data_IF_558997142340
#
_entry.id   IF_558997142340
#
_cell.length_a   1.000
_cell.length_b   1.000
_cell.length_c   1.000
_cell.angle_alpha   90.00
_cell.angle_beta   90.00
_cell.angle_gamma   90.00
#
_symmetry.space_group_name_H-M   'P 1'
#
loop_
_entity.id
_entity.type
_entity.pdbx_description
1 polymer ?
#
# COMPACT_ATOMS: atom_id res chain seq x y z
N UNK A 1 12.08 -42.20 0.71
CA UNK A 1 12.02 -40.97 -0.76
C UNK A 1 11.26 -39.58 -0.44
N UNK A 2 11.69 -38.83 -0.13
CA UNK A 2 11.16 -37.56 0.23
C UNK A 2 11.02 -36.81 -1.06
N UNK A 3 9.65 -36.06 -0.83
CA UNK A 3 9.43 -35.00 -2.13
C UNK A 3 10.08 -33.79 -1.97
N UNK A 4 10.40 -33.10 -2.88
CA UNK A 4 11.06 -31.79 -2.90
C UNK A 4 9.93 -30.53 -2.20
N UNK A 5 10.84 -29.65 -1.18
CA UNK A 5 9.67 -28.34 -0.80
C UNK A 5 9.67 -27.44 -1.66
N UNK A 6 8.82 -27.35 -2.14
CA UNK A 6 8.52 -25.98 -3.12
C UNK A 6 8.86 -24.38 -2.46
N UNK A 7 9.93 -24.32 -2.30
CA UNK A 7 10.24 -22.62 -2.32
C UNK A 7 9.20 -21.93 -2.85
N UNK A 8 8.52 -20.77 -2.12
CA UNK A 8 7.70 -20.00 -2.76
C UNK A 8 8.40 -18.99 -3.45
N UNK A 9 10.05 -18.79 -4.19
CA UNK A 9 10.69 -17.98 -4.84
C UNK A 9 10.63 -17.86 -6.35
N UNK A 10 9.38 -18.04 -6.29
CA UNK A 10 8.90 -18.17 -8.18
C UNK A 10 8.00 -17.34 -9.31
N UNK A 11 8.54 -16.81 -10.08
CA UNK A 11 7.51 -16.08 -11.03
C UNK A 11 7.10 -14.62 -10.86
N UNK A 12 8.01 -13.00 -11.28
CA UNK A 12 7.88 -12.91 -12.89
C UNK A 12 6.31 -12.97 -13.09
N UNK A 13 5.17 -13.56 -12.37
CA UNK A 13 3.57 -13.58 -12.96
C UNK A 13 3.54 -12.20 -12.69
N UNK A 14 2.56 -11.66 -13.67
CA UNK A 14 1.32 -10.83 -13.35
C UNK A 14 0.51 -11.11 -11.91
N UNK A 15 0.14 -10.86 -10.84
CA UNK A 15 -0.91 -10.52 -10.01
C UNK A 15 -2.08 -11.23 -10.49
N UNK A 16 -2.42 -12.66 -9.88
CA UNK A 16 -3.37 -13.13 -10.13
C UNK A 16 -4.96 -12.26 -9.85
N UNK A 17 -6.07 -11.71 -11.04
CA UNK A 17 -7.28 -11.21 -10.59
C UNK A 17 -6.87 -9.46 -11.48
N UNK A 18 -5.57 -9.50 -11.33
CA UNK A 18 -5.24 -8.04 -11.86
C UNK A 18 -4.40 -8.31 -13.33
N UNK A 19 -4.11 -9.48 -13.77
CA UNK A 19 -2.79 -9.08 -14.82
C UNK A 19 -3.59 -8.82 -16.19
N UNK A 20 -5.29 -9.31 -16.00
CA UNK A 20 -6.61 -8.84 -17.24
C UNK A 20 -6.47 -7.31 -17.50
N UNK A 21 -5.96 -6.25 -16.35
CA UNK A 21 -6.02 -4.96 -16.75
C UNK A 21 -5.04 -4.68 -18.41
N UNK A 22 -5.81 -3.89 -19.06
CA UNK A 22 -4.85 -3.58 -20.15
C UNK A 22 -3.20 -2.79 -19.86
N UNK A 23 -3.74 -2.23 -19.18
CA UNK A 23 -1.82 -1.62 -18.57
C UNK A 23 -1.09 -3.04 -18.25
N UNK A 24 -1.36 -3.93 -18.00
CA UNK A 24 0.17 -5.29 -18.45
C UNK A 24 0.39 -5.55 -19.69
N UNK A 25 -0.61 -5.09 -20.69
CA UNK A 25 -0.14 -5.47 -22.07
C UNK A 25 0.30 -4.42 -22.79
N UNK A 26 -0.20 -2.92 -22.41
CA UNK A 26 -0.49 -1.90 -23.45
C UNK A 26 1.05 -0.64 -22.88
N UNK A 27 1.30 -0.87 -21.45
CA UNK A 27 1.86 0.06 -21.16
C UNK A 27 3.19 -0.49 -20.50
N UNK A 28 2.90 -1.87 -19.48
CA UNK A 28 4.33 -2.31 -19.07
C UNK A 28 5.40 -2.60 -19.79
N UNK A 29 5.23 -3.10 -20.81
CA UNK A 29 6.26 -3.25 -21.98
C UNK A 29 7.61 -2.18 -22.24
N UNK A 30 6.48 -1.27 -22.17
CA UNK A 30 7.39 0.49 -22.81
C UNK A 30 7.94 0.85 -21.24
N UNK A 31 7.08 1.10 -20.03
CA UNK A 31 8.03 0.33 -19.01
C UNK A 31 9.16 0.34 -18.51
N UNK A 32 9.02 -1.42 -18.93
CA UNK A 32 10.15 -2.44 -18.68
C UNK A 32 10.83 -1.77 -19.48
N UNK A 33 11.12 -1.18 -20.24
CA UNK A 33 12.16 -0.86 -21.48
C UNK A 33 13.03 0.40 -20.81
N UNK A 34 12.00 0.77 -20.06
CA UNK A 34 12.68 2.51 -19.59
C UNK A 34 13.53 1.97 -18.61
N UNK A 35 12.98 0.74 -17.43
CA UNK A 35 14.06 0.63 -16.41
C UNK A 35 14.98 -0.24 -16.49
N UNK A 36 15.10 -0.84 -17.53
CA UNK A 36 15.96 -1.96 -18.23
C UNK A 36 16.96 -0.79 -18.72
N UNK A 37 16.71 0.22 -19.79
CA UNK A 37 17.73 1.23 -19.78
C UNK A 37 18.23 2.04 -18.73
N UNK A 38 17.65 2.20 -17.42
CA UNK A 38 18.03 3.27 -16.61
C UNK A 38 18.92 2.75 -15.51
N UNK A 39 20.75 3.11 -15.75
CA UNK A 39 21.27 2.89 -15.26
C UNK A 39 21.73 2.97 -13.28
N UNK A 40 20.43 3.49 -13.16
CA UNK A 40 20.65 3.78 -11.87
C UNK A 40 19.85 2.74 -11.02
N UNK A 41 20.23 2.68 -9.98
CA UNK A 41 19.71 1.99 -9.21
C UNK A 41 18.04 2.12 -8.50
N UNK A 42 17.40 1.41 -9.37
CA UNK A 42 16.10 0.97 -9.43
C UNK A 42 15.15 0.44 -8.12
N UNK A 43 14.62 0.97 -7.10
CA UNK A 43 13.48 0.50 -6.39
C UNK A 43 11.99 0.57 -6.21
N UNK A 44 11.38 -0.57 -5.70
CA UNK A 44 11.78 -1.46 -5.15
C UNK A 44 12.17 -2.31 -5.78
N UNK A 45 13.02 -3.55 -5.89
CA UNK A 45 13.63 -4.72 -6.96
C UNK A 45 12.28 -5.13 -7.17
N UNK A 46 12.76 -5.81 -8.48
CA UNK A 46 11.99 -5.79 -9.70
C UNK A 46 10.71 -6.95 -9.38
N UNK A 47 11.25 -7.76 -8.73
CA UNK A 47 10.18 -8.91 -7.72
C UNK A 47 9.08 -8.62 -6.99
N UNK A 48 9.57 -7.50 -6.69
CA UNK A 48 8.46 -6.47 -5.29
C UNK A 48 7.71 -5.59 -5.70
N UNK A 49 7.89 -5.27 -7.13
CA UNK A 49 7.15 -4.73 -7.62
C UNK A 49 5.63 -4.47 -8.04
N UNK A 50 5.14 -5.22 -8.05
CA UNK A 50 3.57 -5.76 -7.76
C UNK A 50 3.10 -6.33 -6.30
N UNK A 51 4.24 -6.51 -5.68
CA UNK A 51 3.38 -7.14 -4.32
C UNK A 51 2.37 -6.23 -3.65
N UNK A 52 1.94 -5.60 -3.97
CA UNK A 52 0.44 -5.22 -3.21
C UNK A 52 -0.44 -5.44 -3.81
N UNK A 53 -0.78 -5.71 -4.89
CA UNK A 53 -1.40 -6.46 -6.31
C UNK A 53 -1.37 -8.05 -5.86
N UNK A 54 0.09 -8.33 -5.87
CA UNK A 54 -0.08 -9.99 -5.62
C UNK A 54 -0.67 -10.44 -4.08
N UNK A 55 -0.80 -9.49 -3.09
CA UNK A 55 -1.34 -9.97 -1.43
C UNK A 55 -2.51 -9.50 -1.36
N UNK A 56 -3.19 -8.72 -1.94
CA UNK A 56 -4.64 -8.10 -2.58
C UNK A 56 -5.07 -8.34 -3.79
N UNK A 57 -5.49 -9.47 -3.90
CA UNK A 57 -6.21 -9.36 -5.39
C UNK A 57 -7.78 -8.62 -5.22
N UNK A 58 -8.47 -8.47 -6.52
CA UNK A 58 -9.50 -7.54 -7.03
C UNK A 58 -10.60 -7.92 -6.00
N UNK A 59 -10.85 -8.99 -6.09
CA UNK A 59 -12.31 -9.65 -4.68
C UNK A 59 -12.11 -9.46 -3.51
N UNK A 60 -10.48 -9.58 -3.05
CA UNK A 60 -10.59 -9.41 -1.61
C UNK A 60 -10.33 -7.76 -1.32
N UNK A 61 -9.97 -6.94 -2.08
CA UNK A 61 -9.88 -5.31 -1.74
C UNK A 61 -10.94 -4.83 -1.23
N UNK A 62 -10.83 -4.75 0.24
CA UNK A 62 -11.43 -3.79 1.04
C UNK A 62 -11.18 -2.23 1.38
N UNK A 63 -10.48 -2.00 1.04
CA UNK A 63 -9.71 -0.46 1.62
C UNK A 63 -8.50 -0.13 0.34
N UNK A 64 -8.48 0.45 -0.12
CA UNK A 64 -7.48 1.38 -1.23
C UNK A 64 -6.78 2.31 -0.54
N UNK A 65 -5.59 2.15 0.02
CA UNK A 65 -4.46 3.22 0.20
C UNK A 65 -3.91 3.40 -0.85
N UNK A 66 -3.60 5.29 -1.16
CA UNK A 66 -2.56 5.72 -1.74
C UNK A 66 -1.58 6.24 -1.96
N UNK A 67 -0.38 5.57 -2.21
CA UNK A 67 0.87 6.11 -1.91
C UNK A 67 1.25 6.77 -3.12
N UNK A 68 2.46 7.68 -2.91
CA UNK A 68 3.08 8.38 -4.04
C UNK A 68 3.99 7.37 -5.41
N UNK A 69 5.16 7.10 -4.56
CA UNK A 69 6.37 6.40 -5.05
C UNK A 69 6.82 5.49 -4.03
N UNK A 70 7.60 4.62 -4.37
CA UNK A 70 7.85 3.80 -3.61
C UNK A 70 9.38 4.77 -3.04
N UNK A 71 9.71 4.43 -0.93
CA UNK A 71 10.93 4.66 -0.65
C UNK A 71 11.91 4.87 -1.70
N UNK A 72 12.62 5.98 -2.10
CA UNK A 72 14.05 6.39 -2.66
C UNK A 72 15.49 5.69 -2.12
N UNK A 73 15.06 5.18 -0.61
CA UNK A 73 16.08 4.48 0.18
C UNK A 73 16.03 3.06 -0.34
N UNK A 74 17.27 2.64 -0.32
CA UNK A 74 17.54 1.05 -0.57
C UNK A 74 17.06 0.51 0.83
N UNK A 75 16.32 -0.46 0.32
CA UNK A 75 16.35 -1.93 1.53
C UNK A 75 14.92 -0.92 2.15
N UNK A 76 14.34 -0.13 1.77
CA UNK A 76 13.14 0.76 2.46
C UNK A 76 12.06 -0.20 1.75
N UNK A 77 11.85 0.20 0.52
CA UNK A 77 10.50 -0.43 0.31
C UNK A 77 10.68 -1.98 -0.61
N UNK A 78 9.46 -2.60 -0.56
CA UNK A 78 9.13 -4.01 -0.93
C UNK A 78 7.86 -3.91 -1.59
N UNK A 79 7.78 -3.00 -2.06
CA UNK A 79 6.45 -2.56 -2.90
C UNK A 79 5.10 -2.91 -2.31
N UNK A 80 4.62 -2.46 -1.04
CA UNK A 80 3.66 -2.24 -0.62
C UNK A 80 3.82 -0.20 -0.43
N UNK A 81 3.30 0.55 -0.44
CA UNK A 81 2.32 1.88 0.01
C UNK A 81 2.92 1.75 1.26
N UNK A 82 3.65 3.03 1.55
CA UNK A 82 4.25 3.53 3.61
C UNK A 82 4.98 2.32 4.28
N UNK A 83 4.71 1.13 3.57
CA UNK A 83 5.18 -0.13 4.07
C UNK A 83 7.07 -0.35 3.98
N UNK A 84 7.77 -0.69 5.13
CA UNK A 84 9.01 -1.01 4.96
C UNK A 84 9.34 -2.33 5.53
N UNK A 85 10.90 -3.03 5.42
CA UNK A 85 10.96 -4.01 6.21
C UNK A 85 10.72 -4.13 7.93
N UNK A 86 10.37 -5.14 8.56
CA UNK A 86 10.13 -5.25 9.91
C UNK A 86 11.12 -3.91 10.80
N UNK A 87 12.65 -4.72 10.39
CA UNK A 87 13.57 -4.60 11.18
C UNK A 87 14.53 -2.75 10.48
N UNK A 88 13.87 -2.21 9.84
CA UNK A 88 14.02 -1.13 9.01
C UNK A 88 13.85 0.32 10.40
N UNK A 89 14.97 0.90 10.73
CA UNK A 89 14.85 2.02 11.54
C UNK A 89 15.69 3.51 11.39
N UNK A 90 15.61 4.21 11.88
CA UNK A 90 14.56 4.75 12.42
C UNK A 90 13.22 4.94 11.16
N UNK A 91 11.81 4.24 11.27
CA UNK A 91 11.08 4.44 10.35
C UNK A 91 10.79 5.29 9.49
N UNK A 92 10.65 5.64 8.03
CA UNK A 92 9.90 6.57 7.31
C UNK A 92 9.25 7.94 7.86
N UNK A 93 9.78 8.85 7.91
CA UNK A 93 9.01 10.30 8.04
C UNK A 93 7.27 10.32 7.79
N UNK A 94 6.74 9.47 6.71
CA UNK A 94 5.83 9.40 6.41
C UNK A 94 4.98 8.38 7.06
N UNK A 95 5.64 7.22 7.24
CA UNK A 95 4.99 6.19 8.32
C UNK A 95 5.13 6.68 9.78
N UNK A 96 5.83 7.19 10.21
CA UNK A 96 6.18 8.01 12.05
C UNK A 96 5.15 8.85 11.94
N UNK A 97 4.69 9.81 10.64
CA UNK A 97 3.39 10.02 11.00
C UNK A 97 1.95 9.65 11.39
N UNK A 98 1.68 8.81 10.42
CA UNK A 98 0.95 7.83 10.32
C UNK A 98 0.56 6.23 11.62
N UNK A 99 1.79 6.41 11.91
CA UNK A 99 1.60 5.95 13.50
C UNK A 99 1.59 6.92 14.47
N UNK A 100 1.79 8.05 14.00
CA UNK A 100 0.80 9.10 15.63
C UNK A 100 -0.23 9.05 15.38
N UNK A 101 -0.78 9.15 14.14
CA UNK A 101 -2.42 9.54 13.87
C UNK A 101 -3.08 7.90 14.33
N UNK A 102 -2.32 6.87 14.10
CA UNK A 102 -3.00 5.93 14.72
C UNK A 102 -2.94 6.02 16.37
N UNK A 103 -1.81 6.58 16.53
CA UNK A 103 -1.77 6.06 18.45
C UNK A 103 -3.12 7.30 18.56
N UNK A 104 -3.56 8.18 17.89
CA UNK A 104 -4.41 9.41 18.58
C UNK A 104 -5.70 8.78 17.98
N UNK A 105 -5.89 8.18 16.69
CA UNK A 105 -7.24 7.32 16.13
C UNK A 105 -7.73 6.18 17.53
N UNK A 106 -6.62 5.05 17.26
CA UNK A 106 -6.93 3.91 18.00
C UNK A 106 -6.51 3.85 19.82
N UNK A 107 -5.10 4.45 20.15
CA UNK A 107 -4.36 3.98 21.00
C UNK A 107 -3.69 3.44 20.92
N UNK A 108 -3.19 2.79 19.56
CA UNK A 108 -1.92 1.83 19.40
C UNK A 108 -1.55 2.12 17.96
N UNK A 109 -0.06 1.31 17.52
CA UNK A 109 0.15 1.37 16.29
C UNK A 109 1.01 0.18 16.51
N UNK A 110 1.27 -0.23 14.99
CA UNK A 110 2.00 -1.64 15.09
C UNK A 110 3.29 -1.18 15.09
N UNK A 111 4.30 -2.13 16.00
CA UNK A 111 5.54 -2.66 16.72
C UNK A 111 6.41 -2.23 15.09
N UNK A 112 6.10 -2.60 14.19
CA UNK A 112 7.51 -2.60 12.92
C UNK A 112 6.97 -1.87 11.74
N UNK A 113 7.36 -1.29 10.82
CA UNK A 113 7.27 -1.00 9.63
C UNK A 113 6.78 -1.79 8.46
N UNK A 114 6.45 -2.81 9.15
CA UNK A 114 6.06 -4.10 7.73
C UNK A 114 3.80 -3.61 8.26
N UNK A 115 3.57 -3.89 7.10
CA UNK A 115 2.47 -3.50 6.89
C UNK A 115 1.40 -4.49 5.89
N UNK A 116 2.31 -5.73 5.30
CA UNK A 116 1.50 -6.66 4.94
C UNK A 116 0.58 -7.64 5.64
N UNK A 117 0.72 -7.44 7.31
CA UNK A 117 -0.76 -7.80 7.69
C UNK A 117 -1.61 -7.13 7.57
N UNK A 118 -1.78 -5.79 7.03
CA UNK A 118 -3.02 -4.84 6.44
C UNK A 118 -3.47 -5.58 5.15
N UNK A 119 -2.10 -5.70 4.61
CA UNK A 119 -2.45 -6.51 2.72
C UNK A 119 -3.62 -7.45 3.31
N UNK A 120 -2.92 -8.46 3.80
CA UNK A 120 -3.51 -9.90 3.86
C UNK A 120 -4.95 -9.45 4.07
N UNK A 121 -5.78 -8.18 5.14
CA UNK A 121 -6.78 -8.46 4.95
C UNK A 121 -7.96 -7.60 4.20
N UNK A 122 -7.22 -7.34 2.82
CA UNK A 122 -8.09 -6.57 2.19
C UNK A 122 -7.56 -5.08 2.06
N UNK A 123 -6.39 -4.32 2.48
CA UNK A 123 -5.60 -3.33 2.02
C UNK A 123 -5.14 -3.11 1.65
N UNK A 124 -5.38 -2.87 0.00
CA UNK A 124 -4.70 -2.36 -1.06
C UNK A 124 -3.64 -1.36 -0.95
N UNK A 125 -2.23 -1.72 -0.56
CA UNK A 125 -1.41 -0.42 -0.22
C UNK A 125 -0.43 0.08 -1.65
N UNK A 126 -1.23 0.56 -2.14
CA UNK A 126 -0.86 0.91 -3.94
C UNK A 126 -0.21 2.13 -3.86
N UNK A 127 1.39 2.15 -4.53
CA UNK A 127 1.71 3.75 -4.75
C UNK A 127 1.08 3.42 -6.22
N UNK A 128 1.19 4.95 -6.26
CA UNK A 128 0.63 5.80 -8.06
C UNK A 128 1.89 5.43 -9.13
N UNK A 129 2.76 5.17 -8.27
CA UNK A 129 4.13 5.27 -9.59
C UNK A 129 4.62 3.51 -8.71
N UNK A 130 4.91 2.75 -9.24
CA UNK A 130 5.49 1.64 -8.48
C UNK A 130 7.02 1.70 -8.80
N UNK A 131 7.85 2.27 -9.27
CA UNK A 131 9.10 2.16 -9.20
C UNK A 131 9.75 3.76 -9.35
N UNK A 132 11.29 3.98 -8.78
CA UNK A 132 12.04 5.15 -8.35
C UNK A 132 13.73 5.19 -8.59
N UNK A 133 14.25 5.72 -9.01
CA UNK A 133 15.39 5.41 -8.85
C UNK A 133 16.26 6.01 -7.00
N UNK A 134 16.78 5.14 -6.41
CA UNK A 134 17.61 5.27 -5.78
C UNK A 134 17.80 6.94 -5.02
N UNK A 135 17.62 7.30 -4.09
CA UNK A 135 17.76 9.06 -3.97
C UNK A 135 16.83 9.83 -4.09
N UNK A 136 15.97 9.53 -5.79
CA UNK A 136 15.52 10.71 -6.39
C UNK A 136 14.24 10.29 -6.44
N UNK A 137 13.44 10.80 -5.00
CA UNK A 137 12.24 10.58 -5.16
C UNK A 137 11.23 11.36 -6.48
N UNK A 138 10.27 10.80 -7.09
CA UNK A 138 9.50 11.36 -7.98
C UNK A 138 10.41 11.01 -9.44
N UNK A 139 11.28 10.62 -9.23
CA UNK A 139 12.50 10.33 -10.67
C UNK A 139 11.58 9.28 -12.26
N UNK A 140 10.79 8.44 -11.59
CA UNK A 140 9.86 7.73 -12.76
C UNK A 140 8.37 8.52 -12.79
N UNK A 141 8.36 9.13 -12.18
CA UNK A 141 6.87 9.84 -11.87
C UNK A 141 6.26 9.85 -13.81
N UNK A 142 7.02 9.93 -14.36
CA UNK A 142 6.87 10.12 -16.43
C UNK A 142 6.48 8.88 -17.01
N UNK A 143 7.28 7.94 -15.92
CA UNK A 143 6.76 6.80 -17.27
C UNK A 143 5.62 6.43 -17.49
N UNK A 144 4.52 6.80 -16.88
CA UNK A 144 2.88 6.41 -16.96
C UNK A 144 2.44 5.29 -16.10
N UNK A 145 3.14 5.00 -14.96
CA UNK A 145 2.31 4.24 -13.99
C UNK A 145 1.26 4.42 -13.72
N UNK A 146 0.78 5.69 -13.57
CA UNK A 146 -0.54 6.16 -13.35
C UNK A 146 -1.72 5.35 -14.09
N UNK A 147 -1.39 4.84 -15.02
CA UNK A 147 -2.52 4.06 -16.02
C UNK A 147 -3.13 2.83 -15.05
N UNK A 148 -1.95 2.16 -14.50
CA UNK A 148 -2.38 1.18 -13.08
C UNK A 148 -3.21 1.74 -12.35
N UNK A 149 -2.78 2.52 -11.59
CA UNK A 149 -3.35 3.04 -10.22
C UNK A 149 -4.75 2.88 -11.17
N UNK A 150 -4.78 3.99 -12.17
CA UNK A 150 -6.83 4.36 -12.55
C UNK A 150 -7.31 3.34 -12.77
N UNK A 151 -6.95 2.60 -13.65
CA UNK A 151 -7.51 0.96 -13.76
C UNK A 151 -7.80 0.34 -12.56
N UNK A 152 -6.52 0.19 -11.50
CA UNK A 152 -7.16 -0.11 -10.17
C UNK A 152 -8.38 0.44 -9.68
N UNK A 153 -8.83 1.65 -9.64
CA UNK A 153 -9.40 2.12 -8.93
C UNK A 153 -10.85 2.09 -10.05
N UNK A 154 -10.73 2.11 -11.11
CA UNK A 154 -12.33 1.27 -11.91
C UNK A 154 -12.85 0.07 -11.43
N UNK A 155 -11.22 -1.01 -10.92
CA UNK A 155 -11.93 -2.15 -10.98
C UNK A 155 -12.09 -2.62 -9.89
N UNK A 156 -11.55 -1.83 -8.41
CA UNK A 156 -11.82 -1.74 -7.44
C UNK A 156 -13.53 -1.43 -6.74
N UNK A 157 -13.87 -0.24 -7.63
CA UNK A 157 -14.65 0.62 -7.63
C UNK A 157 -16.18 -0.48 -7.98
N UNK A 158 -15.80 -1.28 -8.82
CA UNK A 158 -17.12 -2.34 -8.99
C UNK A 158 -17.71 -2.69 -7.66
N UNK A 159 -17.50 -2.68 -6.48
CA UNK A 159 -18.34 -3.15 -5.52
C UNK A 159 -17.35 -1.89 -4.22
N UNK A 160 -18.49 -2.12 -3.44
CA UNK A 160 -18.44 -0.83 -1.99
C UNK A 160 -16.65 -1.45 -1.15
N UNK A 161 -16.11 0.11 -1.24
CA UNK A 161 -14.90 -0.15 -0.92
C UNK A 161 -14.46 0.76 -0.60
N UNK A 162 -13.42 1.51 0.63
CA UNK A 162 -12.98 2.61 1.61
C UNK A 162 -11.62 2.92 0.64
N UNK A 163 -11.42 4.23 0.21
CA UNK A 163 -10.53 4.64 -0.81
C UNK A 163 -10.19 5.79 0.34
N UNK A 164 -8.69 5.82 0.84
CA UNK A 164 -7.67 6.55 1.42
C UNK A 164 -6.72 7.40 0.58
N UNK A 165 -6.83 9.17 0.31
CA UNK A 165 -6.91 9.63 -0.59
C UNK A 165 -5.87 10.51 0.03
N UNK A 166 -4.94 10.10 0.67
CA UNK A 166 -3.97 11.17 1.31
C UNK A 166 -3.28 11.89 0.34
N UNK A 167 -3.65 13.65 0.62
CA UNK A 167 -2.63 14.49 -0.24
C UNK A 167 -3.15 15.07 -2.11
N UNK A 168 -3.24 15.94 -2.31
CA UNK A 168 -3.99 16.67 -3.65
C UNK A 168 -3.68 15.30 -4.76
N UNK A 169 -2.44 14.83 -5.00
CA UNK A 169 -2.29 13.93 -5.90
C UNK A 169 -3.11 12.60 -5.69
N UNK A 170 -3.40 11.95 -4.70
CA UNK A 170 -4.31 11.00 -4.71
C UNK A 170 -5.91 11.30 -4.83
N UNK A 171 -5.74 12.44 -4.56
CA UNK A 171 -7.57 13.01 -4.46
C UNK A 171 -7.99 13.39 -5.69
N UNK A 172 -6.91 13.96 -6.79
CA UNK A 172 -7.19 14.04 -7.86
C UNK A 172 -7.66 12.56 -8.62
N UNK A 173 -6.87 11.83 -8.41
CA UNK A 173 -7.26 10.09 -8.80
C UNK A 173 -9.08 10.01 -8.18
N UNK A 174 -9.32 10.67 -7.60
CA UNK A 174 -10.55 9.95 -7.03
C UNK A 174 -11.73 9.77 -8.04
N UNK A 175 -11.58 10.93 -9.75
CA UNK A 175 -12.23 10.24 -11.02
C UNK A 175 -12.51 9.35 -11.21
N UNK A 176 -11.59 8.43 -10.49
CA UNK A 176 -11.40 6.82 -11.20
C UNK A 176 -12.20 5.82 -10.68
N UNK A 177 -12.53 6.31 -8.93
CA UNK A 177 -13.69 5.33 -8.55
C UNK A 177 -15.01 5.96 -9.20
N UNK A 178 -15.67 4.60 -9.49
CA UNK A 178 -17.20 4.98 -10.11
C UNK A 178 -18.12 4.94 -9.00
N UNK A 179 -19.48 5.91 -9.51
CA UNK A 179 -19.82 6.26 -8.63
C UNK A 179 -20.98 4.97 -7.76
N UNK A 180 -21.03 4.80 -6.23
CA UNK A 180 -21.10 3.46 -5.72
C UNK A 180 -21.05 4.18 -4.27
N UNK A 181 -21.98 3.02 -3.61
CA UNK A 181 -21.73 2.83 -2.10
C UNK A 181 -20.20 3.33 -1.21
N UNK A 182 -19.06 4.01 -1.98
CA UNK A 182 -18.20 3.96 -1.34
C UNK A 182 -17.48 4.89 -0.18
N UNK A 183 -16.36 4.96 1.00
CA UNK A 183 -16.07 5.38 1.76
C UNK A 183 -15.17 5.95 1.14
N UNK A 184 -15.01 7.47 1.18
CA UNK A 184 -14.11 8.35 -0.04
C UNK A 184 -13.46 9.27 1.55
N UNK A 185 -12.53 8.87 2.62
CA UNK A 185 -11.27 9.71 2.84
C UNK A 185 -10.33 10.40 2.53
N UNK A 186 -10.59 11.96 2.22
CA UNK A 186 -9.83 12.91 1.66
C UNK A 186 -8.92 13.69 2.93
N UNK A 187 -7.55 13.20 2.78
CA UNK A 187 -6.57 14.65 4.20
C UNK A 187 -5.75 15.12 3.74
N UNK A 188 -4.86 15.75 4.09
CA UNK A 188 -3.88 16.20 3.91
C UNK A 188 -2.72 14.77 3.76
N UNK A 189 -1.66 14.50 3.20
CA UNK A 189 -0.72 13.95 2.97
C UNK A 189 0.18 13.93 4.53
N UNK A 190 0.53 12.50 4.86
CA UNK A 190 1.19 11.90 5.85
C UNK A 190 2.60 12.68 6.17
N UNK A 191 3.25 13.58 4.72
CA UNK A 191 4.39 13.70 5.01
C UNK A 191 4.83 15.01 6.06
N UNK A 192 6.10 15.32 6.36
CA UNK A 192 6.05 16.29 7.46
C UNK A 192 5.90 17.71 7.08
N UNK A 193 5.72 17.84 5.15
CA UNK A 193 5.38 19.18 4.58
C UNK A 193 3.84 19.15 4.89
N UNK A 194 2.79 18.47 5.14
CA UNK A 194 1.41 18.53 4.67
C UNK A 194 0.57 18.27 6.51
N UNK A 195 1.13 17.20 7.18
CA UNK A 195 0.71 16.02 8.01
C UNK A 195 -0.35 17.09 9.35
N UNK A 196 0.40 18.28 9.52
CA UNK A 196 -0.02 18.75 10.21
C UNK A 196 -1.30 20.02 9.72
N UNK A 197 -1.58 20.52 8.30
CA UNK A 197 -2.57 20.67 7.82
C UNK A 197 -3.90 20.47 7.64
N UNK A 198 -3.99 19.10 8.22
CA UNK A 198 -5.35 18.06 8.04
C UNK A 198 -5.00 16.44 7.77
N UNK A 199 -4.12 16.07 7.95
CA UNK A 199 -4.06 14.78 8.22
C UNK A 199 -3.76 14.01 9.67
N UNK A 200 -3.32 15.11 10.72
CA UNK A 200 -3.29 14.58 12.12
C UNK A 200 -4.44 15.27 12.22
N UNK A 201 -5.23 14.12 13.03
CA UNK A 201 -6.83 14.35 13.56
C UNK A 201 -7.91 13.91 12.46
N UNK A 202 -7.33 13.27 11.29
CA UNK A 202 -8.72 13.28 10.33
C UNK A 202 -9.33 11.24 10.89
N UNK A 203 -8.68 10.72 11.73
CA UNK A 203 -8.88 9.78 12.22
C UNK A 203 -9.33 8.41 11.21
N UNK A 204 -8.41 8.19 10.28
CA UNK A 204 -9.24 7.25 8.75
C UNK A 204 -9.52 6.11 9.64
N UNK A 205 -8.37 5.39 10.35
CA UNK A 205 -8.48 3.96 10.55
C UNK A 205 -9.87 3.56 11.81
N UNK A 206 -10.42 4.44 12.53
CA UNK A 206 -11.70 4.19 13.10
C UNK A 206 -12.80 4.41 12.34
N UNK A 207 -12.30 5.14 11.19
CA UNK A 207 -13.74 5.78 10.47
C UNK A 207 -13.69 4.54 9.54
N UNK A 208 -12.96 4.05 8.90
CA UNK A 208 -12.90 2.87 7.95
C UNK A 208 -13.52 1.46 8.87
N UNK A 209 -13.27 1.40 9.88
CA UNK A 209 -13.63 0.20 10.73
C UNK A 209 -15.28 0.25 11.42
N UNK A 210 -15.75 1.73 11.54
CA UNK A 210 -16.85 1.66 11.57
C UNK A 210 -17.79 1.39 10.22
N UNK A 211 -17.21 1.85 9.42
CA UNK A 211 -18.02 1.95 7.62
C UNK A 211 -18.47 0.19 7.84
N UNK A 212 -16.78 -0.25 7.71
CA UNK A 212 -17.12 -1.76 7.58
C UNK A 212 -18.14 -2.71 8.39
N UNK A 213 -17.71 -1.90 9.87
CA UNK A 213 -18.97 -2.54 10.69
C UNK A 213 -20.80 -2.12 10.25
N UNK A 214 -20.37 -1.16 9.50
CA UNK A 214 -21.60 -0.39 9.61
C UNK A 214 -22.88 -1.41 8.42
N UNK A 215 -21.69 -2.36 7.63
CA UNK A 215 -22.23 -2.90 6.51
C UNK A 215 -22.35 -4.48 7.16
N UNK A 216 -21.95 -4.67 8.11
CA UNK A 216 -21.55 -6.18 8.31
C UNK A 216 -20.62 -6.65 8.33
N UNK A 217 -19.57 -6.30 7.51
CA UNK A 217 -18.10 -6.90 7.51
C UNK A 217 -17.30 -6.81 8.59
N UNK A 218 -16.36 -7.94 8.64
CA UNK A 218 -15.22 -7.56 9.87
C UNK A 218 -13.99 -6.75 10.07
N UNK A 219 -14.02 -6.03 10.96
CA UNK A 219 -12.57 -4.76 11.28
C UNK A 219 -11.86 -5.05 10.81
N UNK A 220 -10.72 -4.24 10.18
CA UNK A 220 -9.20 -3.99 10.00
C UNK A 220 -8.79 -4.43 11.33
N UNK A 221 -8.14 -5.19 11.41
CA UNK A 221 -6.78 -5.44 12.55
C UNK A 221 -5.71 -4.64 12.52
N UNK A 222 -5.83 -3.08 12.73
CA UNK A 222 -5.13 -2.34 12.19
C UNK A 222 -3.25 -2.45 12.97
N UNK A 223 -3.65 -2.83 14.13
CA UNK A 223 -2.30 -3.66 14.63
C UNK A 223 -2.35 -4.38 15.70
N UNK A 224 -1.83 -5.39 15.63
CA UNK A 224 -1.09 -6.70 16.50
C UNK A 224 -1.58 -6.66 17.68
N UNK A 225 -2.32 -7.45 17.88
CA UNK A 225 -2.69 -7.74 19.55
C UNK A 225 -0.67 -8.06 19.86
N UNK A 226 -0.66 -7.20 20.96
CA UNK A 226 0.70 -7.35 21.69
C UNK A 226 0.90 -8.78 21.75
N UNK A 227 1.96 -9.02 21.65
CA UNK A 227 2.12 -10.98 21.88
C UNK A 227 2.75 -10.67 23.85
N UNK A 228 1.48 -11.02 24.84
CA UNK A 228 1.28 -11.63 25.74
C UNK A 228 3.16 -12.01 26.14
N UNK A 229 4.19 -11.48 26.33
CA UNK A 229 4.76 -12.56 26.86
C UNK A 229 4.41 -13.13 28.37
N UNK A 230 4.00 -14.19 28.33
CA UNK A 230 3.95 -15.30 29.28
C UNK A 230 5.30 -15.45 29.97
N UNK A 231 5.32 -14.60 31.48
CA UNK A 231 6.80 -14.90 31.78
C UNK A 231 6.42 -16.31 32.62
N UNK A 232 7.80 -16.98 32.38
CA UNK A 232 8.12 -17.98 32.74
C UNK A 232 7.58 -18.29 34.19
N UNK A 233 6.93 -18.00 34.84
CA UNK A 233 7.05 -17.79 36.54
C UNK A 233 5.78 -17.92 36.89
N UNK A 234 4.43 -18.24 36.21
CA UNK A 234 3.33 -18.48 36.42
C UNK A 234 2.80 -20.06 36.30
N UNK A 235 3.39 -21.04 37.36
CA UNK A 235 2.78 -22.49 37.37
C UNK A 235 3.29 -22.56 39.09
#
# INVERSE_FOLDING_TARGET
MSAPSASPDHVADLPAGWADLPFFAERLPAIRSALAGDPRQILPPELHRFAALALTPPEATRVVILGQDPYPTPGHAHGLAFSVEPDVRPLPRSLRNIYQEMQDDLGACPETGDLRPWARQGVLLLNTVLSVPAGEANGHKALGWQDLAHQVLDLSSRRATAYVLWGKQAQALAKHIRPGDHLIIETAHPSPLSARRGFFGSRPFSTINSWLAARGEPPITWTAPRATTRSPNDV
#
